data_IF_362778751202
#
_entry.id   IF_362778751202
#
_cell.length_a   1.000
_cell.length_b   1.000
_cell.length_c   1.000
_cell.angle_alpha   90.00
_cell.angle_beta   90.00
_cell.angle_gamma   90.00
#
_symmetry.space_group_name_H-M   'P 1'
#
loop_
_entity.id
_entity.type
_entity.pdbx_description
1 polymer ?
#
# COMPACT_ATOMS: atom_id res chain seq x y z
N UNK A 1 -5.27 -21.56 -5.17
CA UNK A 1 -5.19 -21.73 -4.56
C UNK A 1 -3.81 -23.17 -4.66
N UNK A 2 -2.66 -22.53 -4.57
CA UNK A 2 -1.81 -23.81 -4.72
C UNK A 2 -2.09 -25.09 -4.06
N UNK A 3 -2.47 -26.23 -4.88
CA UNK A 3 -2.67 -27.04 -3.55
C UNK A 3 -1.48 -27.95 -3.69
N UNK A 4 -1.22 -27.76 -2.16
CA UNK A 4 -0.19 -27.95 -1.69
C UNK A 4 -0.08 -29.84 -1.39
N UNK A 5 -1.71 -30.25 -1.44
CA UNK A 5 -1.42 -31.72 -1.24
C UNK A 5 -0.64 -32.34 -1.94
N UNK A 6 -0.38 -31.83 -3.64
CA UNK A 6 0.13 -32.41 -4.68
C UNK A 6 1.88 -32.23 -4.25
N UNK A 7 2.37 -31.34 -3.45
CA UNK A 7 3.63 -30.72 -3.52
C UNK A 7 4.27 -31.93 -2.57
N UNK A 8 3.60 -32.19 -1.27
CA UNK A 8 3.84 -33.10 0.00
C UNK A 8 3.96 -34.65 -0.97
N UNK A 9 3.23 -34.97 -1.84
CA UNK A 9 3.00 -36.09 -2.10
C UNK A 9 4.09 -36.84 -2.94
N UNK A 10 4.53 -36.42 -3.43
CA UNK A 10 6.40 -36.54 -4.13
C UNK A 10 7.52 -37.45 -3.42
N UNK A 11 7.06 -37.83 -1.95
CA UNK A 11 8.03 -37.92 -0.93
C UNK A 11 8.49 -39.58 -1.23
N UNK A 12 8.25 -40.11 -1.85
CA UNK A 12 9.11 -41.10 -2.60
C UNK A 12 9.36 -41.74 -3.34
N UNK A 13 10.67 -42.43 -3.65
CA UNK A 13 11.87 -43.31 -4.22
C UNK A 13 12.86 -41.94 -5.27
N UNK A 14 13.77 -41.92 -4.65
CA UNK A 14 15.03 -42.17 -5.47
C UNK A 14 16.34 -42.05 -5.08
N UNK A 15 17.56 -42.91 -5.60
CA UNK A 15 18.46 -43.15 -5.07
C UNK A 15 19.50 -42.15 -4.94
N UNK A 16 20.87 -42.43 -4.11
CA UNK A 16 22.36 -42.35 -4.01
C UNK A 16 23.05 -41.91 -4.88
N UNK A 17 23.25 -40.64 -5.76
CA UNK A 17 24.45 -40.34 -6.69
C UNK A 17 25.20 -39.25 -6.30
N UNK A 18 26.54 -39.16 -6.13
CA UNK A 18 27.62 -38.58 -5.50
C UNK A 18 28.06 -37.68 -6.06
N UNK A 19 27.90 -36.16 -5.72
CA UNK A 19 28.20 -34.73 -6.09
C UNK A 19 28.23 -34.13 -7.70
N UNK A 20 27.63 -32.89 -7.28
CA UNK A 20 28.33 -31.64 -6.51
C UNK A 20 27.88 -31.51 -5.41
N UNK A 21 28.94 -30.70 -4.69
CA UNK A 21 28.83 -29.93 -3.24
C UNK A 21 27.66 -28.79 -3.02
N UNK A 22 27.21 -28.34 -4.40
CA UNK A 22 25.78 -27.66 -4.25
C UNK A 22 24.29 -28.45 -5.10
N UNK A 23 23.27 -28.23 -4.42
CA UNK A 23 22.05 -28.55 -4.92
C UNK A 23 21.25 -27.78 -6.16
N UNK A 24 21.20 -27.88 -7.24
CA UNK A 24 20.63 -26.72 -8.06
C UNK A 24 19.27 -26.70 -8.62
N UNK A 25 18.64 -27.71 -7.34
CA UNK A 25 17.25 -28.79 -7.35
C UNK A 25 16.16 -27.22 -7.02
N UNK A 26 14.74 -27.50 -7.51
CA UNK A 26 13.92 -26.72 -7.19
C UNK A 26 12.97 -25.90 -6.01
N UNK A 27 13.63 -27.13 -5.33
CA UNK A 27 13.48 -26.46 -3.49
C UNK A 27 13.65 -27.40 -2.77
N UNK A 28 13.38 -26.31 -0.80
CA UNK A 28 14.31 -27.36 0.12
C UNK A 28 13.52 -27.00 1.01
N UNK A 29 13.15 -28.08 2.07
CA UNK A 29 12.09 -28.20 2.83
C UNK A 29 12.91 -28.80 4.46
N UNK A 30 12.99 -28.31 5.21
CA UNK A 30 14.13 -28.38 6.17
C UNK A 30 15.67 -29.14 5.88
N UNK A 31 16.16 -28.50 5.32
CA UNK A 31 17.09 -28.87 4.68
C UNK A 31 17.41 -29.80 3.84
N UNK A 32 16.44 -30.35 3.27
CA UNK A 32 16.71 -31.51 2.32
C UNK A 32 15.81 -31.06 1.23
N UNK A 33 16.98 -31.67 -0.11
CA UNK A 33 16.52 -31.63 -1.13
C UNK A 33 14.78 -31.81 -1.61
N UNK A 34 13.81 -31.30 -2.16
CA UNK A 34 12.37 -31.70 -2.14
C UNK A 34 12.58 -32.49 -3.77
N UNK A 35 13.87 -32.76 -4.84
CA UNK A 35 13.75 -33.73 -5.39
C UNK A 35 14.92 -34.79 -5.16
N UNK A 36 15.53 -34.39 -4.60
CA UNK A 36 16.72 -35.46 -4.79
C UNK A 36 17.26 -36.05 -3.38
N UNK A 37 16.38 -35.52 -2.50
CA UNK A 37 16.49 -36.02 -0.90
C UNK A 37 17.64 -35.59 -0.44
N UNK A 38 18.59 -34.97 -0.83
CA UNK A 38 20.29 -34.52 -0.56
C UNK A 38 19.60 -33.73 0.27
N UNK A 39 20.49 -33.65 1.83
CA UNK A 39 20.78 -32.78 2.79
C UNK A 39 21.75 -31.53 2.48
N UNK A 40 21.19 -30.19 2.01
CA UNK A 40 22.25 -29.31 2.11
C UNK A 40 22.32 -28.74 3.37
N UNK A 41 23.98 -28.76 3.59
CA UNK A 41 24.23 -27.56 4.84
C UNK A 41 24.05 -26.42 4.67
N UNK A 42 25.11 -26.01 5.06
CA UNK A 42 25.14 -24.01 4.75
C UNK A 42 25.15 -23.69 3.59
N UNK A 43 25.11 -24.20 2.47
CA UNK A 43 25.24 -23.93 0.87
C UNK A 43 23.68 -23.98 0.16
N UNK A 44 22.90 -23.07 0.57
CA UNK A 44 21.44 -23.10 -0.09
C UNK A 44 21.23 -22.60 -1.30
N UNK A 45 22.41 -21.55 -2.21
CA UNK A 45 22.59 -20.95 -3.53
C UNK A 45 21.62 -19.93 -2.97
N UNK A 46 21.47 -19.97 -4.41
CA UNK A 46 20.55 -18.01 -4.49
C UNK A 46 18.86 -18.65 -4.12
N UNK A 47 18.45 -20.06 -3.10
CA UNK A 47 16.98 -20.12 -2.95
C UNK A 47 16.91 -18.68 -1.73
N UNK A 48 15.59 -18.70 -1.96
CA UNK A 48 14.79 -17.75 -0.91
C UNK A 48 13.69 -18.38 -0.36
N UNK A 49 13.90 -18.02 1.07
CA UNK A 49 12.80 -18.67 2.40
C UNK A 49 11.36 -18.00 2.03
N UNK A 50 10.49 -19.12 1.45
CA UNK A 50 8.94 -18.78 1.23
C UNK A 50 8.26 -18.96 2.90
N UNK A 51 8.78 -18.54 3.88
CA UNK A 51 8.28 -18.63 5.42
C UNK A 51 6.47 -18.44 5.44
N UNK A 52 6.21 -17.71 4.31
CA UNK A 52 5.05 -17.50 4.74
C UNK A 52 4.15 -18.50 4.31
N UNK A 53 4.86 -18.93 3.21
CA UNK A 53 3.97 -20.74 2.91
C UNK A 53 4.18 -21.55 3.93
N UNK A 54 5.47 -22.28 4.39
CA UNK A 54 5.93 -22.85 5.40
C UNK A 54 7.29 -22.55 5.92
N UNK A 55 6.89 -22.44 6.97
CA UNK A 55 8.83 -22.21 7.72
C UNK A 55 9.88 -22.84 7.11
N UNK A 56 10.00 -23.80 6.65
CA UNK A 56 10.77 -24.43 6.70
C UNK A 56 11.12 -24.75 4.84
N UNK A 57 10.17 -23.97 3.68
CA UNK A 57 10.29 -24.02 2.54
C UNK A 57 11.40 -23.07 2.42
N UNK A 58 12.03 -22.79 1.18
CA UNK A 58 12.95 -22.41 0.33
C UNK A 58 12.57 -22.74 -1.18
N UNK A 59 13.11 -21.96 -1.90
CA UNK A 59 12.40 -22.06 -3.46
C UNK A 59 13.89 -21.07 -4.12
N UNK A 60 14.31 -22.37 -4.89
CA UNK A 60 15.53 -21.61 -6.34
C UNK A 60 14.71 -20.57 -7.28
N UNK A 61 15.79 -20.14 -7.68
CA UNK A 61 14.98 -19.22 -8.70
C UNK A 61 14.19 -19.71 -9.75
N UNK A 62 14.62 -20.67 -10.22
CA UNK A 62 13.75 -21.32 -11.38
C UNK A 62 12.87 -21.82 -11.04
N UNK A 63 12.38 -22.11 -9.98
CA UNK A 63 11.11 -22.71 -9.37
C UNK A 63 10.32 -21.67 -9.04
N UNK A 64 10.64 -20.80 -8.03
CA UNK A 64 10.10 -19.22 -8.50
C UNK A 64 9.93 -18.59 -9.80
N UNK A 65 10.59 -18.49 -10.69
CA UNK A 65 9.78 -18.05 -11.92
C UNK A 65 8.36 -19.39 -12.42
N UNK A 66 8.92 -20.51 -12.46
CA UNK A 66 7.85 -21.40 -12.70
C UNK A 66 6.64 -21.13 -12.40
N UNK A 67 6.64 -21.67 -10.52
CA UNK A 67 5.62 -21.06 -9.81
C UNK A 67 4.45 -19.45 -10.06
N UNK A 68 5.75 -18.76 -10.36
CA UNK A 68 5.08 -17.02 -10.87
C UNK A 68 4.47 -16.90 -11.73
N UNK A 69 5.07 -17.96 -12.68
CA UNK A 69 4.20 -18.38 -14.46
C UNK A 69 2.90 -19.14 -14.37
N UNK A 70 2.93 -20.27 -13.62
CA UNK A 70 1.68 -20.87 -13.77
C UNK A 70 0.57 -19.64 -13.13
N UNK A 71 1.29 -19.42 -11.59
CA UNK A 71 0.03 -18.82 -11.18
C UNK A 71 -0.34 -17.68 -11.18
N UNK A 72 0.56 -16.29 -12.08
CA UNK A 72 0.10 -15.30 -12.72
C UNK A 72 -0.68 -15.75 -14.04
N UNK A 73 -0.44 -16.62 -14.55
CA UNK A 73 -1.61 -17.22 -15.79
C UNK A 73 -2.70 -17.62 -15.33
N UNK A 74 -2.85 -18.23 -13.91
CA UNK A 74 -4.16 -18.64 -13.31
C UNK A 74 -4.92 -17.29 -13.14
N UNK A 75 -3.99 -16.53 -12.28
CA UNK A 75 -5.03 -15.49 -11.87
C UNK A 75 -5.57 -14.14 -12.99
N UNK A 76 -4.67 -14.24 -14.31
CA UNK A 76 -5.15 -13.27 -15.74
C UNK A 76 -6.34 -14.30 -15.86
N UNK A 77 -6.36 -15.25 -16.02
CA UNK A 77 -7.12 -16.38 -16.59
C UNK A 77 -8.75 -15.76 -15.88
N UNK A 78 -9.17 -15.38 -14.70
CA UNK A 78 -9.91 -15.38 -14.04
C UNK A 78 -10.08 -14.36 -14.29
N UNK A 79 -9.33 -13.72 -14.86
CA UNK A 79 -9.61 -11.93 -14.93
C UNK A 79 -9.55 -11.48 -13.24
N UNK A 80 -8.37 -11.20 -13.19
CA UNK A 80 -7.38 -10.68 -11.72
C UNK A 80 -6.01 -10.11 -11.63
N UNK A 81 -6.36 -9.29 -11.38
CA UNK A 81 -4.93 -8.88 -10.84
C UNK A 81 -4.08 -9.46 -9.74
N UNK A 82 -3.17 -8.74 -9.39
CA UNK A 82 -2.06 -8.75 -7.96
C UNK A 82 -2.53 -7.65 -7.06
N UNK A 83 -2.92 -7.59 -5.81
CA UNK A 83 -3.10 -6.71 -4.98
C UNK A 83 -2.04 -7.15 -3.42
N UNK A 84 -0.87 -6.37 -3.35
CA UNK A 84 -0.33 -6.21 -2.13
C UNK A 84 -1.10 -4.94 -0.90
N UNK A 85 -1.29 -5.57 -0.32
CA UNK A 85 -1.60 -4.62 1.20
C UNK A 85 -0.52 -4.37 2.54
N UNK A 86 -0.56 -3.38 2.66
CA UNK A 86 0.08 -3.01 4.11
C UNK A 86 -0.51 -3.06 5.23
N UNK A 87 -0.78 -3.32 6.20
CA UNK A 87 -1.12 -2.83 7.38
C UNK A 87 -1.23 -1.85 8.60
N UNK A 88 -0.36 -1.65 8.99
CA UNK A 88 -0.48 -0.57 10.21
C UNK A 88 -0.29 1.17 9.24
N UNK A 89 -1.41 1.96 9.13
CA UNK A 89 -1.63 2.96 9.08
C UNK A 89 -2.24 2.64 7.38
N UNK A 90 -2.30 1.95 6.56
CA UNK A 90 -2.81 1.14 5.66
C UNK A 90 -4.66 1.01 5.30
N UNK A 91 -4.16 -0.52 6.21
CA UNK A 91 -5.80 -0.53 6.52
C UNK A 91 -6.52 -0.74 8.02
N UNK A 92 -5.46 -0.70 9.00
CA UNK A 92 -5.54 -0.59 10.00
C UNK A 92 -4.95 -0.23 10.80
N UNK A 93 -5.03 0.58 11.86
CA UNK A 93 -4.22 1.35 12.97
C UNK A 93 -4.22 0.13 14.45
N UNK A 94 -2.97 0.46 14.89
CA UNK A 94 -2.55 -0.26 15.93
C UNK A 94 -1.78 0.41 17.19
N UNK A 95 -2.12 0.48 18.51
CA UNK A 95 -1.56 0.90 19.57
C UNK A 95 -1.34 -0.14 20.91
N UNK A 96 0.09 0.38 21.35
CA UNK A 96 -0.08 -0.10 22.78
C UNK A 96 -1.21 0.81 23.79
N UNK A 97 -1.76 0.06 24.63
CA UNK A 97 -2.78 0.27 25.34
C UNK A 97 -1.76 1.55 26.63
N UNK A 98 -1.05 1.32 26.83
CA UNK A 98 -0.37 2.49 27.88
C UNK A 98 0.48 3.19 26.64
N UNK A 99 0.00 3.61 25.64
CA UNK A 99 0.74 4.97 25.24
C UNK A 99 -0.66 5.26 24.45
N UNK A 100 -1.75 5.64 25.11
CA UNK A 100 -3.22 6.22 24.54
C UNK A 100 -2.97 7.55 25.34
N UNK A 101 -3.81 8.52 24.87
CA UNK A 101 -3.63 9.95 25.73
C UNK A 101 -5.18 9.76 26.22
N UNK A 102 -4.79 10.86 27.57
CA UNK A 102 -6.10 10.93 28.55
C UNK A 102 -7.48 11.54 27.99
N UNK A 103 -7.50 11.68 26.47
CA UNK A 103 -8.49 12.13 25.94
C UNK A 103 -8.97 10.72 24.75
N UNK A 104 -8.21 9.64 24.83
CA UNK A 104 -8.54 8.38 24.15
C UNK A 104 -8.63 7.59 25.29
N UNK A 105 -8.76 7.78 26.64
CA UNK A 105 -8.97 6.87 27.67
C UNK A 105 -10.92 6.37 27.26
N UNK A 106 -11.46 6.98 27.12
CA UNK A 106 -12.59 6.66 26.25
C UNK A 106 -12.81 5.19 25.71
N UNK A 107 -12.41 5.01 24.78
CA UNK A 107 -11.95 4.07 23.89
C UNK A 107 -12.00 2.53 24.50
N UNK A 108 -11.64 2.35 25.92
CA UNK A 108 -11.28 1.23 26.48
C UNK A 108 -12.64 0.65 26.64
N UNK A 109 -13.69 1.33 26.73
CA UNK A 109 -15.30 0.91 27.23
C UNK A 109 -15.65 0.38 26.05
N UNK A 110 -15.11 0.96 24.79
CA UNK A 110 -15.91 0.59 23.19
C UNK A 110 -15.43 -0.58 22.21
N UNK A 111 -14.08 -1.20 23.18
CA UNK A 111 -13.72 -2.17 22.97
C UNK A 111 -14.28 -3.55 22.52
N UNK A 112 -14.17 -4.11 21.22
CA UNK A 112 -14.68 -5.71 21.44
C UNK A 112 -13.35 -6.46 21.65
N UNK A 113 -14.25 -7.89 22.05
CA UNK A 113 -12.63 -9.06 22.31
C UNK A 113 -12.75 -9.10 20.99
N UNK A 114 -11.35 -9.83 21.04
CA UNK A 114 -10.90 -10.14 19.37
C UNK A 114 -11.44 -11.09 18.97
N UNK A 115 -12.11 -12.05 19.93
CA UNK A 115 -13.03 -13.41 19.82
C UNK A 115 -14.37 -13.03 18.95
N UNK A 116 -14.66 -11.79 19.19
CA UNK A 116 -16.01 -11.02 18.44
C UNK A 116 -15.81 -10.24 17.20
N UNK A 117 -15.02 -11.10 16.10
CA UNK A 117 -14.69 -10.03 14.99
C UNK A 117 -15.82 -10.04 14.50
N UNK A 118 -17.05 -10.21 14.34
CA UNK A 118 -18.37 -9.90 13.22
C UNK A 118 -18.95 -9.10 13.28
N UNK A 119 -18.98 -7.78 14.13
CA UNK A 119 -19.69 -6.10 14.67
C UNK A 119 -18.29 -5.63 15.59
N UNK A 120 -17.63 -4.88 14.62
CA UNK A 120 -17.41 -3.73 15.61
C UNK A 120 -15.91 -3.02 14.64
N UNK A 121 -15.25 -2.17 14.74
CA UNK A 121 -14.09 -1.38 14.37
C UNK A 121 -12.47 -1.10 15.36
N UNK A 122 -13.10 -1.86 16.77
CA UNK A 122 -12.07 -1.36 17.88
C UNK A 122 -11.39 -2.28 18.28
N UNK A 123 -10.52 -3.18 18.56
CA UNK A 123 -10.47 -4.68 19.08
C UNK A 123 -9.22 -4.51 20.50
N UNK A 124 -9.44 -5.32 21.04
CA UNK A 124 -8.51 -5.41 22.30
C UNK A 124 -7.62 -6.77 22.06
N UNK A 125 -6.71 -6.90 22.44
CA UNK A 125 -5.92 -8.25 22.52
C UNK A 125 -5.78 -8.62 23.36
N UNK A 126 -6.07 -9.86 23.65
CA UNK A 126 -6.72 -10.37 25.16
C UNK A 126 -4.67 -11.19 25.26
N UNK A 127 -3.89 -10.89 24.82
CA UNK A 127 -2.48 -11.50 25.01
C UNK A 127 -1.48 -10.67 24.84
N UNK A 128 -1.47 -9.50 24.39
CA UNK A 128 -0.72 -8.33 24.53
C UNK A 128 -1.71 -7.09 24.75
N UNK A 129 -0.88 -6.20 25.26
CA UNK A 129 -1.62 -4.77 25.77
C UNK A 129 -1.72 -3.85 24.68
N UNK A 130 -2.39 -4.05 23.42
CA UNK A 130 -2.49 -3.52 22.08
C UNK A 130 -4.34 -3.50 21.66
N UNK A 131 -4.50 -2.12 21.63
CA UNK A 131 -5.85 -1.83 20.90
C UNK A 131 -5.73 -1.19 19.42
N UNK A 132 -6.45 -2.23 18.57
CA UNK A 132 -6.51 -2.08 17.09
C UNK A 132 -7.47 -1.21 16.74
N UNK A 133 -7.60 -0.25 15.58
CA UNK A 133 -8.52 0.05 15.18
C UNK A 133 -8.72 -0.25 13.68
N UNK A 134 -9.63 -0.60 12.94
CA UNK A 134 -10.19 -0.81 11.79
C UNK A 134 -10.54 0.32 10.91
N UNK A 135 -9.12 0.25 9.98
CA UNK A 135 -9.58 2.07 8.90
C UNK A 135 -11.34 1.75 8.37
N UNK A 136 -12.18 2.22 8.41
CA UNK A 136 -13.11 2.74 8.24
C UNK A 136 -13.79 2.12 6.78
N UNK A 137 -14.06 1.21 6.47
CA UNK A 137 -14.41 0.48 4.75
C UNK A 137 -13.84 -0.67 5.16
N UNK A 138 -12.71 -0.69 5.71
CA UNK A 138 -12.03 -1.83 5.44
C UNK A 138 -12.53 -3.76 4.93
N UNK A 139 -13.73 -3.91 5.62
CA UNK A 139 -14.14 -4.97 5.09
C UNK A 139 -14.79 -5.15 3.66
N UNK A 140 -15.72 -4.05 3.60
CA UNK A 140 -16.30 -4.10 1.97
C UNK A 140 -15.49 -3.90 1.16
N UNK A 141 -14.25 -3.00 1.38
CA UNK A 141 -12.86 -2.89 0.32
C UNK A 141 -12.16 -4.00 0.11
N UNK A 142 -11.91 -5.05 0.77
CA UNK A 142 -11.38 -6.47 0.81
C UNK A 142 -12.42 -7.28 0.37
N UNK A 143 -14.10 -7.47 0.45
CA UNK A 143 -14.45 -7.98 0.09
C UNK A 143 -14.42 -8.00 -2.06
N UNK A 144 -14.87 -6.30 -2.10
CA UNK A 144 -14.49 -5.97 -3.00
C UNK A 144 -13.78 -6.21 -4.62
N UNK A 145 -12.53 -5.78 -3.70
CA UNK A 145 -11.54 -6.28 -3.95
C UNK A 145 -11.10 -7.89 -4.35
N UNK A 146 -11.12 -8.42 -3.59
CA UNK A 146 -10.94 -9.86 -3.49
C UNK A 146 -11.98 -10.32 -4.51
N UNK A 147 -12.53 -9.53 -5.50
CA UNK A 147 -13.70 -10.25 -6.81
C UNK A 147 -12.54 -9.82 -8.16
N UNK A 148 -11.95 -8.79 -8.16
CA UNK A 148 -10.65 -8.18 -9.41
C UNK A 148 -9.08 -9.11 -8.40
N UNK A 149 -8.61 -9.31 -7.48
CA UNK A 149 -7.83 -9.25 -7.07
C UNK A 149 -7.56 -10.67 -6.18
N UNK A 150 -5.92 -11.20 -6.60
CA UNK A 150 -5.67 -12.20 -5.85
C UNK A 150 -4.97 -11.22 -4.76
N UNK A 151 -4.83 -11.56 -3.55
CA UNK A 151 -4.46 -10.36 -2.51
C UNK A 151 -3.85 -11.07 -1.42
N UNK A 152 -2.21 -10.24 -1.18
CA UNK A 152 -1.29 -10.71 -0.30
C UNK A 152 -1.38 -9.23 0.93
N UNK A 153 -1.09 -9.81 2.14
CA UNK A 153 -0.65 -9.11 3.05
C UNK A 153 0.76 -8.84 3.37
N UNK A 154 1.45 -7.58 2.94
CA UNK A 154 2.93 -7.69 3.26
C UNK A 154 3.06 -6.10 4.40
N UNK A 155 3.42 -6.72 5.04
CA UNK A 155 3.43 -5.87 6.60
C UNK A 155 5.51 -6.00 7.21
N UNK A 156 5.68 -4.97 7.56
CA UNK A 156 7.03 -4.60 8.44
C UNK A 156 6.78 -4.88 9.74
N UNK A 157 5.37 -5.35 9.90
CA UNK A 157 5.62 -6.32 11.23
C UNK A 157 6.11 -7.63 11.62
N UNK A 158 5.98 -8.34 13.17
CA UNK A 158 6.47 -9.59 13.10
C UNK A 158 5.49 -10.65 12.59
N UNK A 159 5.77 -11.96 12.60
CA UNK A 159 5.04 -12.88 11.79
C UNK A 159 4.11 -12.79 12.48
N UNK A 160 4.12 -13.40 13.94
CA UNK A 160 3.13 -13.34 14.71
C UNK A 160 1.91 -12.06 14.80
N UNK A 161 2.26 -11.06 14.82
CA UNK A 161 1.67 -10.10 14.21
C UNK A 161 0.51 -9.62 13.13
N UNK A 162 1.06 -10.43 11.91
CA UNK A 162 0.84 -10.08 10.57
C UNK A 162 -0.25 -10.71 10.77
N UNK A 163 0.20 -12.54 11.32
CA UNK A 163 -1.05 -13.34 11.23
C UNK A 163 -2.41 -13.02 12.05
N UNK A 164 -2.05 -12.58 13.17
CA UNK A 164 -3.06 -12.04 14.33
C UNK A 164 -4.05 -10.80 13.55
N UNK A 165 -3.40 -9.68 12.47
CA UNK A 165 -4.19 -8.56 11.47
C UNK A 165 -5.01 -9.32 10.46
N UNK A 166 -4.27 -10.16 9.81
CA UNK A 166 -5.28 -11.42 9.05
C UNK A 166 -6.25 -11.56 9.57
N UNK A 167 -6.09 -11.93 10.45
CA UNK A 167 -7.42 -13.20 11.17
C UNK A 167 -8.47 -12.34 12.09
N UNK A 168 -8.25 -10.72 12.00
CA UNK A 168 -9.08 -10.07 11.68
C UNK A 168 -9.77 -9.13 10.72
N UNK A 169 -9.28 -9.21 10.09
CA UNK A 169 -9.44 -8.89 8.99
C UNK A 169 -10.44 -9.90 7.68
N UNK A 170 -9.75 -10.73 8.24
CA UNK A 170 -10.72 -12.24 7.06
C UNK A 170 -10.55 -13.17 8.18
N UNK A 171 -11.84 -13.41 8.98
CA UNK A 171 -11.73 -14.54 10.22
C UNK A 171 -12.62 -15.30 9.48
N UNK A 172 -12.52 -15.68 8.41
CA UNK A 172 -13.22 -16.76 7.54
C UNK A 172 -12.07 -17.42 6.61
N UNK A 173 -10.94 -16.39 6.46
CA UNK A 173 -9.95 -17.43 5.70
C UNK A 173 -10.19 -17.34 4.56
N UNK A 174 -10.95 -16.00 3.60
CA UNK A 174 -11.63 -16.23 2.15
C UNK A 174 -10.35 -15.75 1.39
N UNK A 175 -9.80 -14.73 1.79
CA UNK A 175 -8.67 -13.28 0.98
C UNK A 175 -7.49 -14.17 0.88
N UNK A 176 -7.24 -14.16 2.21
CA UNK A 176 -5.57 -14.07 2.28
C UNK A 176 -4.83 -15.57 1.90
N UNK A 177 -5.39 -16.24 2.85
CA UNK A 177 -5.27 -17.72 3.11
C UNK A 177 -3.64 -17.67 4.11
N UNK A 178 -3.10 -18.22 3.60
CA UNK A 178 -1.15 -18.09 3.87
C UNK A 178 -0.60 -16.99 3.51
N UNK A 179 -1.34 -16.06 2.68
CA UNK A 179 -0.11 -14.97 1.74
C UNK A 179 -0.19 -13.82 2.82
N UNK A 180 0.16 -14.30 3.92
CA UNK A 180 1.04 -13.01 4.58
C UNK A 180 2.44 -13.30 4.90
N UNK A 181 3.02 -11.82 4.41
CA UNK A 181 4.37 -11.55 4.37
C UNK A 181 4.68 -10.88 5.35
N UNK A 182 5.82 -11.05 5.87
CA UNK A 182 6.58 -10.21 7.07
C UNK A 182 7.83 -9.69 7.15
N UNK A 183 7.96 -8.74 8.07
CA UNK A 183 9.02 -8.56 8.15
C UNK A 183 10.15 -9.88 8.06
N UNK A 184 10.67 -10.55 8.99
CA UNK A 184 11.33 -11.58 9.11
C UNK A 184 11.17 -12.38 7.24
N UNK A 185 10.68 -11.99 6.50
CA UNK A 185 10.22 -12.25 4.89
C UNK A 185 11.27 -11.65 4.04
N UNK A 186 11.29 -10.32 4.30
CA UNK A 186 12.22 -9.61 3.50
C UNK A 186 13.56 -10.02 3.07
N UNK A 187 13.92 -9.68 1.57
CA UNK A 187 15.24 -10.43 1.22
C UNK A 187 16.10 -9.33 1.69
N UNK A 188 15.40 -7.88 1.49
CA UNK A 188 16.70 -6.41 1.70
C UNK A 188 16.21 -6.09 3.09
N UNK A 189 16.91 -5.48 3.67
CA UNK A 189 17.02 -5.19 5.26
C UNK A 189 15.88 -3.86 5.00
N UNK A 190 15.13 -3.76 5.56
CA UNK A 190 13.98 -2.74 5.71
C UNK A 190 13.24 -2.28 4.64
N UNK A 191 13.18 -2.95 3.68
CA UNK A 191 13.01 -3.22 2.29
C UNK A 191 11.74 -4.09 1.87
N UNK A 192 10.78 -3.76 1.24
CA UNK A 192 9.80 -4.77 0.70
C UNK A 192 10.28 -4.74 -0.61
N UNK A 193 10.25 -6.37 -1.15
CA UNK A 193 10.38 -6.28 -2.57
C UNK A 193 9.31 -7.49 -3.14
N UNK A 194 9.05 -7.09 -4.45
CA UNK A 194 7.93 -8.10 -5.07
C UNK A 194 8.46 -9.90 -5.31
N UNK A 195 9.98 -9.73 -4.81
CA UNK A 195 10.61 -10.96 -4.88
C UNK A 195 9.67 -11.81 -4.23
N UNK A 196 8.96 -11.80 -3.57
CA UNK A 196 8.23 -12.77 -2.15
C UNK A 196 6.90 -13.04 -2.72
N UNK A 197 6.14 -12.12 -4.16
CA UNK A 197 5.14 -11.96 -4.81
C UNK A 197 5.18 -13.31 -5.76
N UNK A 198 3.89 -14.24 -5.85
CA UNK A 198 3.75 -15.16 -6.97
C UNK A 198 3.02 -14.81 -8.38
N UNK A 199 3.30 -13.45 -8.71
CA UNK A 199 3.01 -12.21 -9.39
C UNK A 199 3.96 -12.34 -10.49
N UNK A 200 3.81 -11.61 -12.11
CA UNK A 200 3.81 -10.65 -12.10
C UNK A 200 4.00 -9.27 -12.09
N UNK A 201 5.30 -8.26 -12.00
CA UNK A 201 5.13 -6.97 -11.53
C UNK A 201 4.46 -5.84 -12.26
N UNK A 202 4.34 -6.78 -13.54
CA UNK A 202 3.17 -6.06 -14.72
C UNK A 202 2.12 -6.31 -14.52
N UNK A 203 1.28 -7.18 -13.12
CA UNK A 203 -0.02 -7.37 -12.95
C UNK A 203 0.02 -7.36 -11.55
N UNK A 204 0.72 -6.49 -10.97
CA UNK A 204 0.49 -6.64 -9.46
C UNK A 204 0.86 -4.56 -9.35
N UNK A 205 -0.02 -4.60 -8.31
CA UNK A 205 -0.62 -3.05 -7.63
C UNK A 205 -0.07 -3.72 -5.84
N UNK A 206 0.24 -2.22 -5.19
CA UNK A 206 0.87 -2.22 -3.81
C UNK A 206 -0.49 -0.92 -3.70
N UNK A 207 -0.37 -1.14 -2.30
CA UNK A 207 -1.48 -0.16 -1.46
C UNK A 207 -0.33 0.06 -0.27
N UNK A 208 -0.08 1.07 0.39
CA UNK A 208 1.10 1.28 1.09
C UNK A 208 1.13 2.73 1.72
N UNK A 209 0.92 2.96 3.05
CA UNK A 209 1.39 4.52 3.25
C UNK A 209 3.15 5.12 3.09
N UNK A 210 3.90 4.72 3.14
CA UNK A 210 4.98 4.63 3.10
C UNK A 210 6.02 4.22 1.74
N UNK A 211 6.13 5.07 0.93
CA UNK A 211 6.85 4.66 -0.20
C UNK A 211 8.68 4.21 0.01
N UNK A 212 8.99 4.40 0.90
CA UNK A 212 10.52 4.63 1.07
C UNK A 212 10.51 2.82 1.37
N UNK A 213 10.10 2.63 1.79
CA UNK A 213 10.01 0.80 1.57
C UNK A 213 10.08 0.05 0.36
N UNK A 214 9.44 0.72 -0.53
CA UNK A 214 9.29 0.00 -2.14
C UNK A 214 10.06 0.91 -3.03
N UNK A 215 11.74 1.17 -2.47
CA UNK A 215 12.59 2.02 -3.22
C UNK A 215 12.31 1.24 -4.90
N UNK A 216 12.70 -0.03 -5.06
CA UNK A 216 12.64 -0.76 -6.12
C UNK A 216 11.46 -1.15 -7.28
N UNK A 217 10.29 -0.67 -6.73
CA UNK A 217 8.88 -0.80 -7.03
C UNK A 217 7.91 0.46 -6.57
N UNK A 218 8.17 1.22 -6.72
CA UNK A 218 7.43 2.82 -6.85
C UNK A 218 6.43 2.82 -7.92
N UNK A 219 6.88 2.35 -9.27
CA UNK A 219 5.81 3.05 -10.30
C UNK A 219 4.49 1.44 -10.13
N UNK A 220 4.90 0.72 -8.73
CA UNK A 220 3.26 -0.14 -8.71
C UNK A 220 2.59 0.53 -7.32
N UNK A 221 3.36 1.54 -7.07
CA UNK A 221 3.01 1.27 -5.52
C UNK A 221 1.63 3.05 -5.89
N UNK A 222 0.23 2.37 -5.22
CA UNK A 222 -0.96 3.41 -4.69
C UNK A 222 -0.19 4.11 -3.16
N UNK A 223 0.22 5.00 -3.62
CA UNK A 223 0.82 5.37 -2.06
C UNK A 223 -0.80 6.37 -1.44
N UNK A 224 -0.90 5.89 -0.37
CA UNK A 224 -2.26 6.33 0.29
C UNK A 224 -2.09 7.47 1.59
N UNK A 225 -2.74 8.18 2.49
CA UNK A 225 -2.66 8.69 3.74
C UNK A 225 -2.41 7.72 4.72
N UNK A 226 -1.79 8.19 5.53
CA UNK A 226 -1.50 7.43 6.73
C UNK A 226 -2.66 7.81 7.95
N UNK A 227 -3.20 6.60 7.78
CA UNK A 227 -4.32 6.11 9.28
C UNK A 227 -3.96 6.89 10.23
N UNK A 228 -4.24 7.61 10.93
CA UNK A 228 -3.50 8.13 11.79
C UNK A 228 -4.75 8.49 13.08
N UNK A 229 -5.63 6.94 13.32
CA UNK A 229 -6.83 6.89 14.37
C UNK A 229 -6.38 7.44 15.73
N UNK A 230 -4.83 6.83 16.37
CA UNK A 230 -4.70 7.11 17.87
C UNK A 230 -3.48 8.36 17.46
N UNK A 231 -3.34 8.90 18.74
CA UNK A 231 -2.22 9.95 18.91
C UNK A 231 -0.98 9.37 19.09
N UNK A 232 -0.76 8.56 19.65
CA UNK A 232 0.93 8.03 19.42
C UNK A 232 1.71 8.59 18.31
N UNK A 233 0.88 7.95 17.45
CA UNK A 233 1.65 8.35 15.74
C UNK A 233 1.54 10.14 15.27
N UNK A 234 0.74 10.78 15.69
CA UNK A 234 0.70 11.84 15.53
C UNK A 234 1.80 12.72 16.30
N UNK A 235 2.46 12.32 17.76
CA UNK A 235 3.57 13.42 18.30
C UNK A 235 4.51 13.02 17.44
N UNK A 236 5.14 12.36 16.31
CA UNK A 236 6.21 12.65 15.25
C UNK A 236 5.72 13.56 14.44
N UNK A 237 4.32 14.01 14.06
CA UNK A 237 3.52 15.19 13.25
C UNK A 237 3.89 16.88 13.23
N UNK A 238 4.47 16.66 15.11
CA UNK A 238 4.71 18.10 15.45
C UNK A 238 3.55 18.19 16.98
N UNK A 239 3.83 19.24 17.49
CA UNK A 239 2.84 19.64 18.86
C UNK A 239 1.95 19.52 18.88
N UNK A 240 0.67 20.05 17.27
CA UNK A 240 -0.47 20.83 17.60
C UNK A 240 -1.17 19.72 16.86
N UNK A 241 -0.91 18.49 16.00
CA UNK A 241 -1.74 17.39 15.85
C UNK A 241 -2.30 16.78 16.27
N UNK A 242 -3.65 16.73 16.50
CA UNK A 242 -4.52 15.64 17.44
C UNK A 242 -5.05 14.95 16.24
N UNK A 243 -5.33 13.61 16.83
CA UNK A 243 -5.50 12.33 16.18
C UNK A 243 -6.98 12.49 16.24
N UNK A 244 -7.41 11.24 15.08
CA UNK A 244 -8.78 10.94 14.45
C UNK A 244 -9.87 10.59 16.17
N UNK A 245 -8.81 9.46 17.18
CA UNK A 245 -9.54 9.36 17.97
C UNK A 245 -9.81 10.66 19.44
N UNK A 246 -8.69 11.40 19.23
CA UNK A 246 -8.79 12.83 20.22
C UNK A 246 -9.80 13.90 19.68
N UNK A 247 -10.30 13.77 18.51
CA UNK A 247 -11.26 14.76 17.98
C UNK A 247 -12.18 13.85 17.54
N UNK A 248 -12.33 12.93 18.33
CA UNK A 248 -13.91 11.81 17.97
C UNK A 248 -14.54 11.96 16.85
N UNK A 249 -13.70 11.87 16.09
CA UNK A 249 -13.70 11.53 14.56
C UNK A 249 -13.23 10.24 13.90
N UNK A 250 -13.64 9.85 12.83
CA UNK A 250 -13.38 8.85 12.14
C UNK A 250 -13.16 9.53 10.43
N UNK A 251 -12.76 8.64 9.97
CA UNK A 251 -12.46 8.90 8.16
C UNK A 251 -14.31 8.20 7.77
N UNK A 252 -14.34 8.99 6.57
CA UNK A 252 -15.93 8.60 5.99
C UNK A 252 -16.01 6.89 5.45
N UNK A 253 -16.84 6.66 5.66
CA UNK A 253 -17.11 5.39 5.08
C UNK A 253 -17.48 5.08 3.26
N UNK A 254 -18.28 6.06 2.76
CA UNK A 254 -18.40 6.16 1.18
C UNK A 254 -17.44 6.68 0.72
N UNK A 255 -16.70 7.95 1.20
CA UNK A 255 -15.56 8.99 0.77
C UNK A 255 -14.08 9.18 1.18
N UNK A 256 -14.11 8.07 2.08
CA UNK A 256 -12.75 8.33 2.96
C UNK A 256 -11.49 7.46 1.56
N UNK A 257 -10.41 7.39 2.60
CA UNK A 257 -9.07 7.02 1.38
C UNK A 257 -9.60 5.45 1.16
N UNK A 258 -10.12 4.39 1.93
CA UNK A 258 -9.81 3.58 1.69
C UNK A 258 -11.20 2.86 -0.01
N UNK A 259 -12.48 3.78 0.21
CA UNK A 259 -13.54 4.19 -0.85
C UNK A 259 -13.16 4.86 -1.94
N UNK A 260 -12.10 5.75 -2.07
CA UNK A 260 -11.49 6.09 -3.36
C UNK A 260 -10.60 5.43 -3.65
N UNK A 261 -9.60 4.92 -2.78
CA UNK A 261 -8.76 3.69 -3.77
C UNK A 261 -9.30 2.68 -4.41
N UNK A 262 -10.59 2.06 -3.81
CA UNK A 262 -11.61 0.96 -4.82
C UNK A 262 -11.78 1.95 -5.77
N UNK A 263 -12.31 2.54 -6.30
CA UNK A 263 -12.53 3.51 -7.46
C UNK A 263 -11.05 3.24 -8.44
N UNK A 264 -10.09 3.56 -7.98
CA UNK A 264 -9.23 3.41 -8.73
C UNK A 264 -8.66 2.19 -8.64
N UNK A 265 -8.69 0.97 -8.03
CA UNK A 265 -8.38 -0.27 -8.32
C UNK A 265 -9.64 -0.83 -9.65
N UNK A 266 -10.82 -0.13 -8.99
CA UNK A 266 -11.77 -0.57 -10.51
C UNK A 266 -11.75 -0.36 -11.12
N UNK A 267 -11.08 0.61 -11.86
CA UNK A 267 -10.88 2.14 -13.08
C UNK A 267 -9.36 1.04 -14.16
N UNK A 268 -8.79 0.19 -12.86
CA UNK A 268 -7.61 -0.24 -13.30
C UNK A 268 -8.15 -1.30 -13.89
N UNK A 269 -8.74 -2.27 -13.32
CA UNK A 269 -9.21 -3.90 -13.78
C UNK A 269 -10.16 -3.58 -14.53
N UNK A 270 -10.35 -2.48 -14.83
CA UNK A 270 -11.69 -2.56 -16.06
C UNK A 270 -10.85 -2.21 -17.39
N UNK A 271 -9.63 -1.27 -17.28
CA UNK A 271 -9.17 -0.60 -18.13
C UNK A 271 -7.78 -1.75 -18.53
N UNK A 272 -7.55 -2.89 -17.68
CA UNK A 272 -6.61 -3.71 -17.90
C UNK A 272 -7.36 -5.15 -18.48
N UNK A 273 -8.56 -5.26 -18.31
CA UNK A 273 -8.91 -6.30 -18.68
C UNK A 273 -10.05 -6.08 -20.32
N UNK A 274 -9.90 -4.64 -20.29
CA UNK A 274 -10.58 -4.34 -21.71
C UNK A 274 -10.38 -5.22 -23.07
N UNK A 275 -11.60 -5.44 -23.95
CA UNK A 275 -11.68 -6.35 -24.39
C UNK A 275 -11.65 -5.69 -26.46
N UNK A 276 -11.37 -4.68 -25.86
CA UNK A 276 -11.03 -3.59 -27.21
C UNK A 276 -9.70 -3.85 -27.68
N UNK A 277 -8.58 -4.26 -26.76
CA UNK A 277 -7.41 -4.25 -26.57
C UNK A 277 -7.09 -6.27 -27.02
N UNK A 278 -7.81 -7.06 -26.79
CA UNK A 278 -7.49 -8.14 -27.13
C UNK A 278 -7.49 -8.74 -25.70
N UNK A 279 -6.68 -10.25 -26.05
CA UNK A 279 -6.52 -11.09 -24.57
C UNK A 279 -5.06 -11.76 -24.09
N UNK A 280 -4.13 -11.11 -24.90
CA UNK A 280 -2.85 -10.74 -24.72
C UNK A 280 -2.83 -9.98 -23.16
N UNK A 281 -3.09 -10.65 -22.47
CA UNK A 281 -2.94 -9.25 -20.66
C UNK A 281 -1.71 -10.14 -20.83
N UNK A 282 -0.22 -10.64 -20.97
CA UNK A 282 0.79 -10.39 -20.91
C UNK A 282 1.84 -9.53 -21.37
N UNK A 283 1.12 -8.67 -22.07
CA UNK A 283 2.04 -7.20 -22.81
C UNK A 283 1.51 -5.86 -22.34
N UNK A 284 0.43 -6.05 -21.35
CA UNK A 284 0.13 -4.99 -20.63
C UNK A 284 0.59 -5.13 -18.97
N UNK A 285 0.56 -3.32 -19.02
CA UNK A 285 1.29 -3.09 -17.42
C UNK A 285 0.45 -2.36 -17.04
N UNK A 286 0.31 -2.98 -15.80
CA UNK A 286 -0.76 -1.90 -14.59
C UNK A 286 -0.25 -0.92 -13.79
N UNK A 287 1.33 -0.41 -14.58
CA UNK A 287 2.42 0.54 -13.88
C UNK A 287 1.84 1.86 -15.32
N UNK A 288 1.92 1.13 -16.46
CA UNK A 288 1.22 2.68 -17.24
C UNK A 288 -0.31 2.81 -16.65
N UNK A 289 -1.12 1.85 -17.11
CA UNK A 289 -2.14 2.30 -16.10
C UNK A 289 -2.51 3.46 -14.85
N UNK A 290 -1.94 2.75 -14.43
CA UNK A 290 -1.54 3.96 -12.73
C UNK A 290 -1.08 5.32 -13.12
N UNK A 291 0.04 5.58 -14.17
CA UNK A 291 0.59 6.51 -14.34
C UNK A 291 -0.61 7.35 -15.70
N UNK A 292 -1.32 6.93 -16.54
CA UNK A 292 -2.50 7.39 -17.21
C UNK A 292 -3.46 8.09 -15.93
N UNK A 293 -3.86 7.22 -14.86
CA UNK A 293 -5.09 7.39 -14.70
C UNK A 293 -4.71 8.73 -12.90
N UNK A 294 -3.25 8.94 -12.92
CA UNK A 294 -3.33 9.41 -12.11
C UNK A 294 -2.58 11.04 -12.52
N UNK A 295 -2.42 10.82 -14.11
CA UNK A 295 -2.23 11.85 -14.81
C UNK A 295 -3.61 12.82 -15.55
N UNK A 296 -4.43 11.65 -14.86
CA UNK A 296 -6.02 12.41 -15.21
C UNK A 296 -6.65 13.29 -13.82
N UNK A 297 -6.22 13.00 -13.21
CA UNK A 297 -6.28 14.35 -11.34
C UNK A 297 -6.50 15.38 -11.72
N UNK A 298 -4.88 15.89 -11.98
CA UNK A 298 -5.13 17.51 -12.08
C UNK A 298 -5.03 18.03 -13.72
N UNK A 299 -5.38 17.31 -14.74
CA UNK A 299 -5.54 17.55 -15.87
C UNK A 299 -5.96 18.98 -16.33
N UNK A 300 -5.08 19.67 -17.06
CA UNK A 300 -5.83 20.93 -17.55
C UNK A 300 -5.69 22.50 -16.13
N UNK A 301 -5.04 21.51 -15.27
CA UNK A 301 -4.91 22.65 -14.46
C UNK A 301 -3.15 23.15 -14.87
N UNK A 302 -2.80 24.15 -14.72
CA UNK A 302 -1.65 25.18 -14.67
C UNK A 302 -1.52 25.94 -13.26
N UNK A 303 -0.27 25.50 -12.60
CA UNK A 303 -0.57 25.56 -11.22
C UNK A 303 0.95 26.87 -11.24
N UNK A 304 1.11 27.43 -10.24
CA UNK A 304 2.09 28.28 -9.76
C UNK A 304 2.24 28.35 -8.50
N UNK A 305 3.37 27.96 -7.64
CA UNK A 305 4.10 27.85 -6.36
C UNK A 305 4.14 29.70 -6.06
N UNK A 306 3.59 30.03 -4.78
CA UNK A 306 3.95 31.27 -4.01
C UNK A 306 4.65 31.05 -2.83
N UNK A 307 5.38 31.33 -2.31
CA UNK A 307 6.25 30.92 -1.09
C UNK A 307 6.32 29.69 0.01
N UNK A 308 5.86 28.89 -0.81
CA UNK A 308 6.35 27.24 -0.73
C UNK A 308 7.43 26.60 -0.41
N UNK A 309 7.76 26.92 -1.91
CA UNK A 309 9.01 26.72 -2.23
C UNK A 309 10.58 26.71 -1.54
N UNK A 310 11.41 26.06 -1.26
CA UNK A 310 12.50 26.20 -0.91
C UNK A 310 13.66 26.93 -1.63
N UNK A 311 14.13 28.36 -1.35
CA UNK A 311 14.49 28.73 -1.96
C UNK A 311 16.25 28.38 -3.19
N UNK A 312 16.59 27.47 -2.13
CA UNK A 312 18.07 27.55 -2.68
C UNK A 312 18.29 25.92 -3.48
N UNK A 313 16.73 25.46 -3.88
CA UNK A 313 16.75 24.22 -4.94
C UNK A 313 15.63 24.80 -5.75
N UNK A 314 16.24 23.79 -7.03
CA UNK A 314 15.30 24.12 -8.39
C UNK A 314 13.97 23.66 -8.17
N UNK A 315 12.90 24.84 -8.45
CA UNK A 315 11.54 24.41 -8.07
C UNK A 315 10.88 23.21 -8.48
N UNK A 316 11.49 22.23 -9.93
CA UNK A 316 10.96 21.36 -10.40
C UNK A 316 11.60 19.85 -9.52
N UNK A 317 12.43 20.07 -8.61
CA UNK A 317 13.07 18.93 -7.88
C UNK A 317 12.45 19.40 -6.47
N UNK A 318 11.10 20.21 -6.34
CA UNK A 318 10.52 19.96 -4.74
C UNK A 318 9.61 18.99 -5.09
N UNK A 319 9.09 18.19 -3.99
CA UNK A 319 8.29 17.36 -3.84
C UNK A 319 6.96 17.55 -4.39
N UNK A 320 6.38 18.72 -3.79
CA UNK A 320 5.16 19.49 -4.34
C UNK A 320 4.47 19.84 -5.85
N UNK A 321 5.76 20.08 -6.42
CA UNK A 321 6.02 20.26 -7.91
C UNK A 321 6.01 19.14 -8.52
N UNK A 322 6.62 18.63 -8.13
CA UNK A 322 6.67 16.86 -8.59
C UNK A 322 5.54 16.09 -8.68
N UNK A 323 4.79 16.03 -7.80
CA UNK A 323 3.50 15.31 -7.16
C UNK A 323 2.37 16.34 -8.29
N UNK A 324 2.47 17.49 -8.19
CA UNK A 324 1.36 18.28 -9.29
C UNK A 324 1.81 17.73 -10.65
N UNK A 325 2.61 17.25 -10.96
CA UNK A 325 2.98 16.88 -12.71
C UNK A 325 2.56 15.70 -12.65
N UNK A 326 3.06 14.89 -11.52
CA UNK A 326 2.58 13.48 -11.58
C UNK A 326 1.37 13.08 -11.57
N UNK A 327 0.08 14.07 -11.12
CA UNK A 327 -1.08 14.28 -11.09
C UNK A 327 -1.80 14.65 -12.44
N UNK A 328 -0.61 15.44 -13.07
CA UNK A 328 -1.08 15.96 -14.59
C UNK A 328 -1.26 17.51 -14.66
N UNK A 329 -0.89 18.15 -13.61
CA UNK A 329 -0.60 19.82 -13.36
C UNK A 329 0.28 19.84 -14.50
N UNK A 330 0.26 21.01 -15.34
CA UNK A 330 1.46 22.00 -15.79
C UNK A 330 1.89 22.94 -14.74
N UNK A 331 3.19 22.88 -14.10
CA UNK A 331 3.90 23.89 -13.21
C UNK A 331 4.20 25.10 -13.77
N UNK A 332 4.59 26.38 -13.57
CA UNK A 332 4.87 27.17 -14.14
C UNK A 332 5.36 28.15 -13.07
N UNK A 333 7.10 29.08 -13.28
CA UNK A 333 7.44 30.16 -12.20
C UNK A 333 6.79 30.77 -12.16
N UNK A 334 5.73 31.66 -13.59
CA UNK A 334 5.92 33.00 -13.53
C UNK A 334 4.02 32.72 -13.58
N UNK A 335 3.72 33.79 -12.87
CA UNK A 335 2.09 34.01 -13.39
C UNK A 335 2.09 34.89 -14.31
N UNK A 336 1.30 34.35 -15.34
CA UNK A 336 0.71 33.90 -16.76
C UNK A 336 -0.91 34.30 -16.83
N UNK A 337 -1.59 34.41 -17.84
CA UNK A 337 -3.08 34.49 -18.37
C UNK A 337 -4.02 33.08 -18.02
N UNK A 338 -2.78 32.11 -18.58
CA UNK A 338 -3.12 30.96 -18.52
C UNK A 338 -3.14 30.36 -17.07
N UNK A 339 -2.58 30.39 -16.00
CA UNK A 339 -2.21 29.96 -14.83
C UNK A 339 -4.23 29.82 -13.96
N UNK A 340 -4.38 28.57 -14.03
CA UNK A 340 -5.60 28.38 -13.06
C UNK A 340 -5.19 28.05 -11.35
N UNK A 341 -4.16 28.11 -11.13
CA UNK A 341 -4.51 27.85 -9.42
C UNK A 341 -2.91 28.91 -8.99
N UNK A 342 -2.72 29.31 -7.61
CA UNK A 342 -1.73 29.42 -7.02
C UNK A 342 -2.14 28.83 -5.97
N UNK A 343 -0.45 28.37 -5.76
CA UNK A 343 -1.04 27.49 -4.43
C UNK A 343 0.25 28.21 -3.18
N UNK A 344 -0.26 28.51 -2.02
CA UNK A 344 0.58 29.22 -1.16
C UNK A 344 -0.64 28.97 0.49
N UNK A 345 0.87 29.64 1.58
CA UNK A 345 0.50 29.05 2.47
C UNK A 345 -0.02 30.93 3.10
N UNK A 346 0.43 31.18 2.63
CA UNK A 346 0.33 33.26 2.65
C UNK A 346 -0.78 33.58 1.91
N UNK A 347 -1.97 34.33 2.42
CA UNK A 347 -2.53 34.78 1.44
C UNK A 347 -2.11 36.17 0.97
N UNK A 348 -1.03 36.85 2.09
CA UNK A 348 -0.40 38.35 1.53
C UNK A 348 0.13 38.25 1.16
N UNK A 349 0.73 37.21 0.50
CA UNK A 349 1.77 36.90 -0.86
C UNK A 349 1.64 37.79 -1.67
N UNK A 350 2.38 38.51 -2.77
CA UNK A 350 2.13 38.88 -3.85
C UNK A 350 1.39 38.47 -4.91
N UNK A 351 2.03 37.22 -5.16
CA UNK A 351 1.41 36.26 -5.97
C UNK A 351 -0.06 35.36 -5.95
N UNK A 352 -0.66 35.82 -4.56
CA UNK A 352 -1.76 35.28 -3.87
C UNK A 352 -2.64 36.21 -3.96
N UNK A 353 -2.23 37.70 -3.83
CA UNK A 353 -2.99 39.21 -4.01
C UNK A 353 -4.03 38.89 -5.57
N UNK A 354 -2.97 39.06 -6.21
CA UNK A 354 -3.05 38.21 -7.32
C UNK A 354 -3.64 37.50 -8.15
N UNK A 355 -3.99 36.45 -7.44
CA UNK A 355 -4.35 35.43 -8.15
C UNK A 355 -5.86 35.50 -8.10
N UNK A 356 -6.35 35.80 -6.82
CA UNK A 356 -7.64 36.27 -6.42
C UNK A 356 -7.92 37.77 -6.98
N UNK A 357 -7.50 38.77 -7.77
CA UNK A 357 -7.99 39.99 -8.26
C UNK A 357 -7.88 39.46 -9.80
N UNK A 358 -7.14 38.31 -10.32
CA UNK A 358 -7.08 37.80 -11.59
C UNK A 358 -8.32 37.18 -11.26
N UNK A 359 -8.82 36.80 -10.96
CA UNK A 359 -10.61 35.33 -10.48
C UNK A 359 -9.85 33.92 -10.78
N UNK A 360 -8.30 33.89 -10.12
CA UNK A 360 -7.54 32.50 -10.16
C UNK A 360 -8.20 31.78 -8.92
N UNK A 361 -7.91 30.53 -9.14
CA UNK A 361 -8.00 30.01 -7.42
C UNK A 361 -6.86 29.77 -6.70
N UNK A 362 -6.76 30.29 -5.55
CA UNK A 362 -5.74 30.47 -4.35
C UNK A 362 -6.14 29.25 -3.05
N UNK A 363 -5.15 28.50 -3.34
CA UNK A 363 -5.47 27.31 -2.65
C UNK A 363 -3.88 26.72 -1.48
N UNK A 364 -4.55 26.07 -0.56
CA UNK A 364 -3.30 25.61 0.04
C UNK A 364 -2.61 24.50 -0.14
N UNK A 365 -1.40 24.38 0.01
CA UNK A 365 -0.54 22.85 -0.54
C UNK A 365 -1.45 21.36 -0.25
N UNK A 366 -2.20 21.62 0.47
CA UNK A 366 -2.80 20.31 1.06
C UNK A 366 -4.09 19.71 0.46
N UNK A 367 -4.17 21.17 -0.79
CA UNK A 367 -4.97 20.99 -1.89
C UNK A 367 -4.70 19.70 -3.02
N UNK A 368 -3.34 19.91 -2.93
CA UNK A 368 -2.85 18.67 -4.16
C UNK A 368 -1.95 17.30 -3.07
N UNK A 369 -1.93 17.55 -1.86
CA UNK A 369 -1.51 16.39 -1.85
C UNK A 369 -2.72 15.84 -1.24
N UNK A 370 -4.20 16.01 -0.65
CA UNK A 370 -5.33 15.62 -0.54
C UNK A 370 -5.56 15.02 -1.68
N UNK A 371 -5.21 15.71 -3.31
CA UNK A 371 -6.05 14.98 -4.38
C UNK A 371 -4.71 14.06 -5.15
N UNK A 372 -3.90 13.76 -4.29
CA UNK A 372 -2.78 12.76 -4.38
C UNK A 372 -3.14 11.76 -3.65
N UNK A 373 -3.49 11.86 -2.51
CA UNK A 373 -4.09 10.32 -2.10
C UNK A 373 -5.55 9.85 -2.10
N UNK A 374 -6.32 10.88 -2.28
CA UNK A 374 -7.62 10.41 -2.88
C UNK A 374 -7.71 10.65 -4.32
N UNK A 375 -6.92 9.84 -4.95
CA UNK A 375 -6.53 10.49 -6.87
C UNK A 375 -7.93 11.25 -7.21
N UNK A 376 -8.43 12.48 -7.00
CA UNK A 376 -9.74 13.25 -7.31
C UNK A 376 -9.49 14.59 -7.27
N UNK A 377 -9.57 15.40 -8.29
CA UNK A 377 -9.69 16.75 -7.90
C UNK A 377 -10.68 17.21 -6.82
N UNK A 378 -10.17 17.86 -6.15
CA UNK A 378 -10.54 18.12 -4.28
C UNK A 378 -11.11 19.51 -4.90
N UNK A 379 -12.50 20.05 -4.18
CA UNK A 379 -12.94 21.58 -4.14
C UNK A 379 -12.16 22.30 -3.62
N UNK A 380 -11.64 23.52 -4.54
CA UNK A 380 -10.62 24.32 -4.31
C UNK A 380 -10.81 25.23 -2.94
N UNK A 381 -12.41 25.45 -2.35
CA UNK A 381 -13.20 25.91 -1.26
C UNK A 381 -12.91 25.19 0.00
N UNK A 382 -12.46 23.85 -0.04
CA UNK A 382 -11.81 22.60 1.11
C UNK A 382 -10.41 23.05 1.39
N UNK A 383 -9.90 23.84 0.59
CA UNK A 383 -8.63 24.60 0.91
C UNK A 383 -8.20 25.71 1.13
N UNK A 384 -8.87 26.38 1.77
CA UNK A 384 -8.64 27.85 1.73
C UNK A 384 -7.36 28.17 2.14
N UNK A 385 -6.69 29.45 2.00
CA UNK A 385 -5.36 30.24 2.29
C UNK A 385 -5.65 30.87 3.24
N UNK A 386 -5.77 30.57 4.77
CA UNK A 386 -5.82 31.74 5.57
C UNK A 386 -4.69 33.03 5.72
N UNK A 387 -5.55 34.08 5.99
CA UNK A 387 -4.24 34.99 6.53
C UNK A 387 -3.71 34.59 8.02
N UNK A 388 -2.42 34.63 7.84
CA UNK A 388 -1.58 34.05 8.95
C UNK A 388 -1.55 35.60 10.31
N UNK A 389 -2.51 35.52 10.92
CA UNK A 389 -3.10 36.42 12.13
C UNK A 389 -0.97 36.06 12.88
N UNK A 390 -0.31 37.40 12.16
CA UNK A 390 0.75 37.98 12.87
C UNK A 390 0.44 37.36 14.71
N UNK A 391 1.33 36.86 14.91
CA UNK A 391 1.32 36.48 16.55
C UNK A 391 2.36 37.55 17.21
#
# INVERSE_FOLDING_TARGET
GIDMSAFVGRIKQCKVAEEPSSCAHPGFFKDMCIECGKLVGDGYGDSIPFRYIHKDLRLGSREISRLRNAEAGNVLRQKKLFLVLDLDQTLLHTANIDSLSPEEAYLMNQTCSFKDTSKGSLFQFDKRPMITKLRPFVREFLQEASKMFEMYIYTMGEPAYGREMAKLLDPRNLYFDSKVISRADCTNRNQKGLDMVLGFESAVLILDDTESVWERHKDNLILMERYHFFSYTCRQLGNNCKSLAELKLDENESDGALAAILRVLKSIHYKFFDPEHGDDYASRDVRELLRIIRKEVLKDCKIVFSLVLKKKTQAADQPLWRMAEQLGATCSTELDSSVTHVVSKDATAEKSRRAVEEGKFLVNPRWIEAANFLWKRQSEDQFPVVASTAA
#
